data_IF_175271831574
#
_entry.id   IF_175271831574
#
_cell.length_a   1.000
_cell.length_b   1.000
_cell.length_c   1.000
_cell.angle_alpha   90.00
_cell.angle_beta   90.00
_cell.angle_gamma   90.00
#
_symmetry.space_group_name_H-M   'P 1'
#
loop_
_entity.id
_entity.type
_entity.pdbx_description
1 polymer ?
#
# COMPACT_ATOMS: atom_id res chain seq x y z
N UNK A 1 -3.89 11.12 9.56
CA UNK A 1 -3.17 11.63 7.99
C UNK A 1 -2.15 10.40 8.05
N UNK A 2 -2.57 9.74 7.05
CA UNK A 2 -1.58 8.92 6.92
C UNK A 2 -0.72 9.13 5.57
N UNK A 3 0.89 9.14 5.86
CA UNK A 3 1.40 10.07 5.05
C UNK A 3 2.21 9.45 4.09
N UNK A 4 2.28 9.96 2.97
CA UNK A 4 1.80 9.54 1.65
C UNK A 4 3.60 9.16 1.79
N UNK A 5 4.25 9.73 2.24
CA UNK A 5 5.90 9.57 2.16
C UNK A 5 6.16 8.34 3.00
N UNK A 6 5.28 8.07 4.07
CA UNK A 6 5.57 6.48 4.09
C UNK A 6 5.39 5.28 3.62
N UNK A 7 4.10 5.47 2.84
CA UNK A 7 3.77 4.16 1.98
C UNK A 7 4.97 4.50 0.58
N UNK A 8 5.33 5.50 0.13
CA UNK A 8 5.86 5.79 -0.65
C UNK A 8 7.70 5.44 -0.34
N UNK A 9 7.79 5.40 0.99
CA UNK A 9 9.29 4.93 1.11
C UNK A 9 9.35 3.38 1.08
N UNK A 10 7.58 3.30 1.88
CA UNK A 10 8.17 1.47 1.67
C UNK A 10 7.68 0.74 0.22
N UNK A 11 7.16 1.30 -0.70
CA UNK A 11 7.34 0.94 -1.78
C UNK A 11 8.13 1.25 -3.26
N UNK A 12 8.99 2.42 -2.76
CA UNK A 12 9.46 2.74 -3.51
C UNK A 12 10.60 1.59 -4.67
N UNK A 13 10.94 0.86 -3.63
CA UNK A 13 11.58 -0.63 -4.53
C UNK A 13 11.24 -1.44 -4.27
N UNK A 14 9.90 -1.53 -4.31
CA UNK A 14 8.82 -2.64 -5.14
C UNK A 14 8.55 -2.85 -6.60
N UNK A 15 9.37 -4.00 -6.80
CA UNK A 15 9.00 -4.18 -8.22
C UNK A 15 7.24 -5.04 -8.90
N UNK A 16 6.37 -4.25 -9.13
CA UNK A 16 5.69 -4.06 -9.50
C UNK A 16 4.98 -5.05 -10.79
N UNK A 17 4.38 -5.96 -10.93
CA UNK A 17 2.70 -5.78 -9.93
C UNK A 17 3.08 -6.52 -9.12
N UNK A 18 2.40 -6.08 -7.98
CA UNK A 18 2.05 -6.70 -7.07
C UNK A 18 0.58 -6.74 -6.52
N UNK A 19 -0.25 -7.72 -5.78
CA UNK A 19 -1.34 -8.35 -5.02
C UNK A 19 -0.79 -7.42 -3.60
N UNK A 20 -2.93 -6.85 -3.38
CA UNK A 20 -2.51 -6.75 -2.07
C UNK A 20 -2.18 -7.08 -0.83
N UNK A 21 -1.76 -8.37 -0.93
CA UNK A 21 -1.36 -9.22 0.12
C UNK A 21 -0.11 -8.95 0.44
N UNK A 22 1.10 -9.08 -0.73
CA UNK A 22 2.10 -8.68 -0.84
C UNK A 22 2.30 -6.94 -0.67
N UNK A 23 1.53 -6.53 -0.74
CA UNK A 23 1.80 -4.92 -0.32
C UNK A 23 1.46 -4.73 1.47
N UNK A 24 1.14 -5.66 1.53
CA UNK A 24 0.74 -5.48 3.32
C UNK A 24 1.39 -6.45 3.88
N UNK A 25 1.97 -7.37 2.95
CA UNK A 25 3.78 -7.92 3.42
C UNK A 25 4.81 -7.16 3.72
N UNK A 26 4.98 -6.12 2.39
CA UNK A 26 5.87 -5.35 2.79
C UNK A 26 5.88 -4.40 3.79
N UNK A 27 4.56 -4.02 3.99
CA UNK A 27 3.47 -2.85 4.71
C UNK A 27 4.15 -3.36 6.15
N UNK A 28 4.30 -4.65 6.68
CA UNK A 28 4.39 -5.30 8.05
C UNK A 28 6.22 -5.83 8.04
N UNK A 29 6.62 -6.02 6.98
CA UNK A 29 8.29 -6.47 7.17
C UNK A 29 8.90 -4.82 7.34
N UNK A 30 8.29 -3.87 6.76
CA UNK A 30 9.02 -2.25 7.26
C UNK A 30 8.32 -1.72 8.22
N UNK A 31 7.20 -2.45 9.36
CA UNK A 31 7.23 -2.24 10.57
C UNK A 31 6.28 -0.88 10.28
N UNK A 32 5.13 -0.61 9.23
CA UNK A 32 4.48 0.34 8.54
C UNK A 32 3.40 -0.32 10.28
N UNK A 33 2.63 1.34 10.14
CA UNK A 33 1.84 1.58 11.12
C UNK A 33 0.46 1.07 11.16
N UNK A 34 0.06 0.34 12.23
CA UNK A 34 -1.33 -0.34 12.42
C UNK A 34 -2.93 0.32 11.39
N UNK A 35 -2.57 1.80 11.09
CA UNK A 35 -3.28 2.75 10.56
C UNK A 35 -3.45 2.53 8.89
N UNK A 36 -1.95 2.28 8.85
CA UNK A 36 -1.26 2.09 7.18
C UNK A 36 -1.82 0.58 6.79
N UNK A 37 -1.78 -0.21 7.57
CA UNK A 37 -2.11 -1.97 7.28
C UNK A 37 -3.81 -1.96 7.50
N UNK A 38 -4.28 -1.26 8.18
CA UNK A 38 -5.77 -1.25 8.01
C UNK A 38 -6.12 -0.89 6.79
N UNK A 39 -5.87 0.27 6.00
CA UNK A 39 -6.05 1.06 4.79
C UNK A 39 -5.77 0.13 3.55
N UNK A 40 -4.48 -0.28 3.81
CA UNK A 40 -3.61 -1.16 2.94
C UNK A 40 -5.00 -3.16 2.86
N UNK A 41 -5.76 -2.52 3.95
CA UNK A 41 -6.89 -4.33 3.62
C UNK A 41 -7.73 -3.57 3.31
N UNK A 42 -8.23 -2.29 3.49
CA UNK A 42 -9.49 -2.01 2.88
C UNK A 42 -9.69 -1.97 1.44
N UNK A 43 -8.51 -1.69 0.77
CA UNK A 43 -7.96 -1.82 -0.74
C UNK A 43 -8.73 -3.24 -1.28
N UNK A 44 -9.06 -3.12 -2.44
CA UNK A 44 -9.27 -4.10 -3.25
C UNK A 44 -8.88 -5.21 -3.47
N UNK A 45 -8.70 -6.30 -3.66
CA UNK A 45 -8.17 -7.79 -4.34
C UNK A 45 -7.91 -8.01 -5.29
N UNK A 46 -7.19 -6.99 -5.97
CA UNK A 46 -6.31 -6.59 -7.73
C UNK A 46 -5.03 -6.31 -7.59
N UNK A 47 -4.59 -6.71 -8.98
CA UNK A 47 -2.76 -6.49 -9.00
C UNK A 47 -3.00 -5.03 -9.32
N UNK A 48 -2.13 -4.35 -8.54
CA UNK A 48 -1.71 -3.05 -8.29
C UNK A 48 -0.13 -3.13 -9.28
N UNK A 49 -0.11 -2.33 -10.27
CA UNK A 49 1.12 -2.06 -11.38
C UNK A 49 1.82 -1.27 -10.72
N UNK A 50 1.62 0.27 -10.12
CA UNK A 50 2.31 0.92 -10.12
C UNK A 50 1.44 1.76 -8.57
N UNK A 51 2.78 2.25 -7.90
CA UNK A 51 2.25 3.16 -6.89
C UNK A 51 0.89 4.20 -6.83
N UNK A 52 1.00 4.68 -8.24
CA UNK A 52 -0.61 5.40 -8.55
C UNK A 52 -1.56 4.64 -8.37
N UNK A 53 -1.36 3.43 -8.86
CA UNK A 53 -2.67 2.59 -8.49
C UNK A 53 -3.10 2.17 -6.84
N UNK A 54 -2.00 1.75 -6.46
CA UNK A 54 -2.59 1.67 -5.03
C UNK A 54 -3.05 3.52 -4.29
N UNK A 55 -2.32 4.62 -4.84
CA UNK A 55 -2.96 5.96 -4.01
C UNK A 55 -4.53 6.08 -4.94
N UNK A 56 -4.77 5.65 -5.97
CA UNK A 56 -5.82 5.86 -6.43
C UNK A 56 -6.97 5.05 -5.71
N UNK A 57 -6.62 3.97 -5.41
CA UNK A 57 -7.26 2.80 -4.40
C UNK A 57 -7.58 3.38 -3.04
N UNK A 58 -6.48 3.94 -2.54
CA UNK A 58 -6.84 4.72 -0.99
C UNK A 58 -7.38 5.86 -1.30
N UNK A 59 -7.32 6.47 -2.06
CA UNK A 59 -8.29 7.86 -1.96
C UNK A 59 -9.69 7.60 -2.52
N UNK A 60 -9.83 6.15 -2.83
CA UNK A 60 -11.25 5.70 -3.00
C UNK A 60 -12.39 5.44 -1.61
N UNK A 61 -11.52 4.63 -0.30
CA UNK A 61 -11.57 4.61 0.64
C UNK A 61 -11.61 4.98 1.84
N UNK A 62 -11.01 6.74 1.46
CA UNK A 62 -10.91 7.87 2.71
C UNK A 62 -12.22 8.43 2.54
#
# INVERSE_FOLDING_TARGET
>A
MISSSEIAGILERTDFPKSRSEIIKIAKDKKASNEIINVLNTLPNKQYNSLAGIWDAIGEVE
#
